data_IF_408271348391
#
_entry.id   IF_408271348391
#
_cell.length_a   1.000
_cell.length_b   1.000
_cell.length_c   1.000
_cell.angle_alpha   90.00
_cell.angle_beta   90.00
_cell.angle_gamma   90.00
#
_symmetry.space_group_name_H-M   'P 1'
#
loop_
_entity.id
_entity.type
_entity.pdbx_description
1 polymer ?
#
# COMPACT_ATOMS: atom_id res chain seq x y z
N UNK A 1 -47.93 -7.24 22.58
CA UNK A 1 -47.74 -6.10 21.85
C UNK A 1 -46.93 -6.66 20.71
N UNK A 2 -47.28 -6.76 19.34
CA UNK A 2 -46.58 -7.11 18.47
C UNK A 2 -46.49 -5.92 17.19
N UNK A 3 -45.30 -5.46 16.25
CA UNK A 3 -45.37 -4.85 15.13
C UNK A 3 -44.46 -5.65 14.42
N UNK A 4 -45.11 -6.18 13.41
CA UNK A 4 -44.34 -6.91 12.42
C UNK A 4 -44.97 -6.33 10.99
N UNK A 5 -43.77 -6.42 10.34
CA UNK A 5 -44.24 -6.16 8.88
C UNK A 5 -43.31 -7.18 8.18
N UNK A 6 -43.85 -8.40 7.35
CA UNK A 6 -43.35 -8.93 6.44
C UNK A 6 -44.57 -8.84 5.31
N UNK A 7 -44.14 -8.60 4.21
CA UNK A 7 -44.97 -8.97 3.13
C UNK A 7 -44.25 -8.02 1.60
N UNK A 8 -43.58 -8.49 0.25
CA UNK A 8 -44.56 -9.45 -0.22
C UNK A 8 -43.49 -10.30 -1.38
N UNK A 9 -43.64 -11.78 -1.47
CA UNK A 9 -42.74 -11.99 -2.96
C UNK A 9 -43.62 -11.88 -3.96
N UNK A 10 -43.04 -11.65 -4.83
CA UNK A 10 -43.70 -10.76 -6.08
C UNK A 10 -42.64 -11.85 -7.23
N UNK A 11 -43.12 -13.14 -7.81
CA UNK A 11 -42.48 -13.80 -9.06
C UNK A 11 -44.01 -13.48 -9.85
N UNK A 12 -43.53 -12.59 -11.12
CA UNK A 12 -44.01 -13.23 -12.42
C UNK A 12 -44.15 -11.68 -13.10
N UNK A 13 -43.08 -11.86 -14.89
CA UNK A 13 -43.52 -11.32 -15.25
C UNK A 13 -44.42 -9.94 -16.22
N UNK A 14 -44.15 -9.08 -16.43
CA UNK A 14 -44.59 -8.13 -17.62
C UNK A 14 -45.07 -6.36 -17.14
N UNK A 15 -44.13 -6.14 -16.29
CA UNK A 15 -44.33 -4.64 -16.16
C UNK A 15 -42.57 -3.90 -16.05
N UNK A 16 -41.78 -4.43 -16.92
CA UNK A 16 -40.44 -4.17 -16.61
C UNK A 16 -40.14 -2.98 -17.64
N UNK A 17 -41.14 -3.21 -18.87
CA UNK A 17 -40.48 -2.42 -20.27
C UNK A 17 -40.66 -0.96 -20.24
N UNK A 18 -41.60 -0.53 -18.76
CA UNK A 18 -41.76 1.30 -19.11
C UNK A 18 -40.88 2.07 -17.74
N UNK A 19 -40.07 1.10 -17.18
CA UNK A 19 -39.53 1.63 -16.45
C UNK A 19 -38.04 2.20 -16.28
N UNK A 20 -37.50 1.55 -17.91
CA UNK A 20 -35.78 1.45 -18.27
C UNK A 20 -35.89 3.01 -18.64
N UNK A 21 -36.59 3.85 -19.20
CA UNK A 21 -36.31 4.88 -19.49
C UNK A 21 -35.78 6.29 -19.20
N UNK A 22 -36.15 5.78 -17.59
CA UNK A 22 -36.06 7.10 -16.44
C UNK A 22 -34.69 6.30 -15.61
N UNK A 23 -34.52 5.54 -15.90
CA UNK A 23 -33.46 4.94 -15.01
C UNK A 23 -32.18 5.14 -15.16
N UNK A 24 -31.96 5.63 -16.60
CA UNK A 24 -30.25 5.99 -17.13
C UNK A 24 -29.52 7.24 -17.10
N UNK A 25 -30.60 7.86 -16.36
CA UNK A 25 -29.67 9.45 -15.82
C UNK A 25 -29.28 9.96 -15.23
N UNK A 26 -29.30 8.97 -13.64
CA UNK A 26 -29.38 9.24 -12.54
C UNK A 26 -28.17 8.28 -12.12
N UNK A 27 -27.52 7.35 -12.39
CA UNK A 27 -26.45 6.85 -12.32
C UNK A 27 -24.55 7.22 -11.97
N UNK A 28 -24.80 7.93 -12.64
CA UNK A 28 -23.01 8.64 -12.42
C UNK A 28 -22.63 9.34 -11.10
N UNK A 29 -23.82 9.22 -10.30
CA UNK A 29 -23.07 9.76 -8.79
C UNK A 29 -22.53 8.70 -8.11
N UNK A 30 -22.82 7.71 -8.14
CA UNK A 30 -22.75 6.60 -6.89
C UNK A 30 -21.02 6.95 -6.53
N UNK A 31 -20.72 7.56 -5.90
CA UNK A 31 -19.26 7.89 -5.28
C UNK A 31 -18.58 6.47 -4.18
N UNK A 32 -19.80 6.35 -3.91
CA UNK A 32 -19.78 5.09 -2.43
C UNK A 32 -20.79 4.36 -2.23
N UNK A 33 -20.24 3.01 -2.40
CA UNK A 33 -21.40 1.82 -2.06
C UNK A 33 -20.73 0.92 -0.99
N UNK A 34 -21.87 0.77 -0.24
CA UNK A 34 -21.67 -0.60 1.14
C UNK A 34 -22.21 -1.20 1.56
N UNK A 35 -22.71 -2.58 0.68
CA UNK A 35 -23.81 -3.43 0.92
C UNK A 35 -22.84 -4.52 1.51
N UNK A 36 -23.24 -4.64 3.03
CA UNK A 36 -22.65 -6.11 4.13
C UNK A 36 -23.29 -7.17 4.65
N UNK A 37 -23.36 -8.68 3.78
CA UNK A 37 -24.40 -9.67 4.67
C UNK A 37 -25.51 -9.57 3.59
N UNK A 38 -25.35 -9.65 2.78
CA UNK A 38 -26.80 -8.96 1.90
C UNK A 38 -27.07 -10.27 1.09
N UNK A 39 -26.52 -11.31 1.41
CA UNK A 39 -26.22 -12.67 0.55
C UNK A 39 -26.04 -12.57 -1.14
N UNK A 40 -25.77 -11.05 -1.65
CA UNK A 40 -25.16 -10.92 -3.31
C UNK A 40 -24.49 -11.85 -3.65
N UNK A 41 -25.13 -12.10 -5.00
CA UNK A 41 -23.94 -13.12 -5.91
C UNK A 41 -23.52 -12.59 -6.73
N UNK A 42 -24.07 -11.36 -7.73
CA UNK A 42 -23.34 -10.48 -8.83
C UNK A 42 -23.28 -8.80 -8.25
N UNK A 43 -22.43 -7.93 -9.44
CA UNK A 43 -22.12 -6.65 -9.23
C UNK A 43 -22.57 -5.98 -10.23
N UNK A 44 -23.26 -6.78 -11.04
CA UNK A 44 -23.60 -5.84 -12.62
C UNK A 44 -23.80 -4.89 -12.78
N UNK A 45 -25.16 -4.67 -11.62
CA UNK A 45 -25.21 -2.75 -11.49
C UNK A 45 -23.97 -1.93 -11.46
N UNK A 46 -22.73 -2.42 -11.04
CA UNK A 46 -22.12 -1.38 -10.91
C UNK A 46 -21.18 -1.28 -12.61
N UNK A 47 -21.74 -1.71 -13.35
CA UNK A 47 -20.71 -1.75 -14.64
C UNK A 47 -20.95 -0.16 -15.31
N UNK A 48 -22.33 0.74 -14.79
CA UNK A 48 -21.82 1.73 -15.09
C UNK A 48 -21.36 2.80 -14.37
N UNK A 49 -20.96 2.53 -13.47
CA UNK A 49 -20.63 3.62 -11.86
C UNK A 49 -19.38 3.89 -12.29
N UNK A 50 -19.00 4.47 -12.86
CA UNK A 50 -17.81 5.37 -13.65
C UNK A 50 -17.20 6.09 -12.92
N UNK A 51 -18.05 6.41 -11.45
CA UNK A 51 -17.51 8.04 -10.67
C UNK A 51 -17.22 7.16 -9.28
N UNK A 52 -17.44 5.61 -9.21
CA UNK A 52 -17.14 4.83 -7.94
C UNK A 52 -15.44 5.45 -7.55
N UNK A 53 -15.58 5.41 -5.63
CA UNK A 53 -14.06 5.69 -5.45
C UNK A 53 -13.93 4.97 -4.51
N UNK A 54 -15.35 4.14 -3.81
CA UNK A 54 -14.90 3.43 -1.99
C UNK A 54 -16.26 2.22 -2.36
N UNK A 55 -15.73 0.87 -2.48
CA UNK A 55 -17.02 0.20 -2.55
C UNK A 55 -16.82 -1.45 -1.72
N UNK A 56 -17.23 -1.10 -0.74
CA UNK A 56 -17.85 -2.34 0.33
C UNK A 56 -18.38 -3.50 0.11
N UNK A 57 -18.12 -4.57 -0.10
CA UNK A 57 -18.83 -5.89 -0.79
C UNK A 57 -18.90 -7.01 0.22
N UNK A 58 -18.25 -6.70 1.63
CA UNK A 58 -17.55 -7.69 2.36
C UNK A 58 -19.15 -8.68 2.85
N UNK A 59 -18.76 -9.66 2.94
CA UNK A 59 -19.71 -11.06 3.50
C UNK A 59 -20.54 -11.17 2.67
N UNK A 60 -20.34 -11.38 1.87
CA UNK A 60 -21.45 -11.74 0.45
C UNK A 60 -20.93 -13.18 -0.09
N UNK A 61 -21.91 -13.55 -1.60
CA UNK A 61 -21.29 -14.91 -2.20
C UNK A 61 -20.63 -14.50 -3.48
N UNK A 62 -20.05 -13.66 -3.41
CA UNK A 62 -19.70 -12.61 -5.23
C UNK A 62 -18.22 -13.70 -5.49
N UNK A 63 -18.70 -14.11 -6.59
CA UNK A 63 -17.74 -14.94 -7.32
C UNK A 63 -16.84 -14.25 -8.53
N UNK A 64 -17.31 -13.07 -8.72
CA UNK A 64 -17.34 -12.37 -10.41
C UNK A 64 -17.01 -11.07 -9.65
N UNK A 65 -15.82 -10.00 -10.21
CA UNK A 65 -15.44 -9.04 -10.12
C UNK A 65 -15.11 -8.09 -11.19
N UNK A 66 -15.58 -8.70 -12.35
CA UNK A 66 -15.34 -8.06 -13.63
C UNK A 66 -16.50 -6.45 -14.02
N UNK A 67 -17.33 -6.26 -13.32
CA UNK A 67 -18.41 -5.54 -13.56
C UNK A 67 -17.66 -4.00 -13.08
N UNK A 68 -16.93 -4.33 -12.42
CA UNK A 68 -16.07 -3.31 -11.55
C UNK A 68 -14.65 -2.75 -12.13
N UNK A 69 -14.62 -2.94 -13.53
CA UNK A 69 -14.22 -2.82 -14.88
C UNK A 69 -14.07 -1.53 -15.26
N UNK A 70 -15.25 -0.76 -15.20
CA UNK A 70 -15.11 0.51 -15.81
C UNK A 70 -15.05 1.66 -14.48
N UNK A 71 -14.63 1.17 -13.28
CA UNK A 71 -14.76 2.01 -12.12
C UNK A 71 -13.12 2.54 -11.61
N UNK A 72 -12.74 3.20 -12.78
CA UNK A 72 -11.12 3.71 -13.08
C UNK A 72 -11.00 4.60 -11.67
N UNK A 73 -11.92 5.46 -11.07
CA UNK A 73 -11.79 6.02 -9.47
C UNK A 73 -11.63 5.63 -8.33
N UNK A 74 -11.60 4.12 -8.83
CA UNK A 74 -11.60 3.31 -7.51
C UNK A 74 -10.42 3.35 -6.67
N UNK A 75 -10.52 3.85 -5.19
CA UNK A 75 -9.44 4.17 -4.08
C UNK A 75 -9.39 3.03 -3.11
N UNK A 76 -10.54 2.32 -2.61
CA UNK A 76 -10.82 1.62 -1.73
C UNK A 76 -11.68 0.10 -2.58
N UNK A 77 -11.71 -1.08 -2.20
CA UNK A 77 -11.94 -2.20 -2.71
C UNK A 77 -12.61 -2.83 -1.80
N UNK A 78 -13.35 -3.05 -1.05
CA UNK A 78 -13.20 -4.37 0.21
C UNK A 78 -14.77 -5.56 -0.25
N UNK A 79 -13.91 -6.66 -0.37
CA UNK A 79 -14.53 -7.70 -1.12
C UNK A 79 -13.84 -9.31 0.04
N UNK A 80 -13.76 -8.72 1.68
CA UNK A 80 -13.56 -9.84 2.36
C UNK A 80 -14.72 -10.46 2.40
N UNK A 81 -14.87 -12.10 2.88
CA UNK A 81 -15.81 -13.68 3.09
C UNK A 81 -16.57 -13.24 2.10
N UNK A 82 -15.76 -13.20 0.64
CA UNK A 82 -16.85 -13.82 -0.20
C UNK A 82 -16.50 -15.07 -1.12
N UNK A 83 -16.77 -15.27 -2.15
CA UNK A 83 -16.66 -16.68 -2.51
C UNK A 83 -15.37 -16.44 -4.08
N UNK A 84 -14.42 -15.32 -4.08
CA UNK A 84 -14.00 -15.39 -5.26
C UNK A 84 -12.85 -16.52 -5.01
N UNK A 85 -12.74 -16.96 -6.46
CA UNK A 85 -11.65 -18.52 -6.44
C UNK A 85 -10.68 -17.74 -7.85
N UNK A 86 -10.98 -16.83 -8.16
CA UNK A 86 -9.95 -16.29 -9.46
C UNK A 86 -10.42 -14.74 -9.72
N UNK A 87 -8.60 -13.99 -9.75
CA UNK A 87 -9.10 -12.81 -9.95
C UNK A 87 -9.15 -12.31 -11.48
N UNK A 88 -9.73 -11.13 -11.96
CA UNK A 88 -9.85 -10.65 -13.78
C UNK A 88 -8.22 -10.59 -13.92
N UNK A 89 -8.14 -10.24 -15.53
CA UNK A 89 -7.07 -10.42 -16.17
C UNK A 89 -6.17 -8.95 -16.03
N UNK A 90 -5.15 -8.83 -16.23
CA UNK A 90 -3.98 -7.98 -16.53
C UNK A 90 -4.66 -6.14 -16.84
N UNK A 91 -5.79 -6.42 -17.78
CA UNK A 91 -5.98 -5.33 -18.23
C UNK A 91 -7.16 -4.47 -17.28
N UNK A 92 -8.17 -5.89 -16.37
CA UNK A 92 -8.48 -5.32 -15.76
C UNK A 92 -8.26 -4.20 -14.38
N UNK A 93 -7.24 -4.92 -14.02
CA UNK A 93 -6.03 -4.07 -12.38
C UNK A 93 -5.19 -3.30 -13.13
N UNK A 94 -4.93 -3.32 -14.65
CA UNK A 94 -4.24 -1.64 -15.12
C UNK A 94 -4.90 -0.60 -15.48
N UNK A 95 -6.44 -0.91 -15.30
CA UNK A 95 -7.37 0.17 -15.79
C UNK A 95 -7.88 1.01 -14.01
N UNK A 96 -7.29 0.26 -13.19
CA UNK A 96 -7.61 0.90 -11.83
C UNK A 96 -6.40 1.64 -11.31
N UNK A 97 -6.03 2.92 -12.14
CA UNK A 97 -4.92 3.65 -11.52
C UNK A 97 -4.91 3.76 -10.27
N UNK A 98 -5.88 4.37 -9.79
CA UNK A 98 -6.42 4.81 -8.31
C UNK A 98 -6.23 3.80 -7.25
N UNK A 99 -6.21 2.87 -7.28
CA UNK A 99 -6.55 1.82 -6.17
C UNK A 99 -5.60 1.55 -4.75
N UNK A 100 -5.64 1.79 -4.06
CA UNK A 100 -5.26 1.93 -2.35
C UNK A 100 -4.75 0.81 -1.90
N UNK A 101 -6.00 0.33 -1.53
CA UNK A 101 -6.47 -0.60 -0.78
C UNK A 101 -7.23 -1.86 -0.96
N UNK A 102 -6.76 -2.90 -1.06
CA UNK A 102 -7.62 -3.41 -1.70
C UNK A 102 -7.69 -5.10 -0.51
N UNK A 103 -9.24 -5.25 -0.45
CA UNK A 103 -9.27 -6.40 0.72
C UNK A 103 -10.12 -7.97 0.23
N UNK A 104 -9.07 -8.79 0.53
CA UNK A 104 -9.60 -10.25 -0.21
C UNK A 104 -9.23 -10.99 0.90
N UNK A 105 -8.93 -11.01 1.80
CA UNK A 105 -8.87 -12.17 3.35
C UNK A 105 -10.18 -13.05 3.02
N UNK A 106 -10.53 -14.00 3.67
CA UNK A 106 -11.92 -15.08 3.81
C UNK A 106 -12.10 -14.92 2.31
N UNK A 107 -11.29 -15.52 1.21
CA UNK A 107 -11.75 -15.55 -0.48
C UNK A 107 -11.49 -17.02 -0.10
N UNK A 108 -11.86 -17.76 -1.84
CA UNK A 108 -11.46 -19.14 -2.18
C UNK A 108 -10.16 -18.98 -3.03
N UNK A 109 -8.93 -17.99 -2.71
CA UNK A 109 -8.29 -17.89 -3.23
C UNK A 109 -7.22 -19.17 -3.43
N UNK A 110 -6.78 -19.88 -4.56
CA UNK A 110 -6.00 -21.09 -3.88
C UNK A 110 -4.48 -21.08 -4.89
N UNK A 111 -4.89 -20.10 -6.29
CA UNK A 111 -3.39 -20.59 -7.10
C UNK A 111 -2.60 -19.14 -6.86
N UNK A 112 -1.26 -19.10 -6.68
CA UNK A 112 -0.73 -17.49 -6.67
C UNK A 112 -0.14 -16.99 -8.14
N UNK A 113 -0.24 -17.78 -8.86
CA UNK A 113 -0.36 -17.55 -10.39
C UNK A 113 -1.53 -16.30 -10.44
N UNK A 114 -2.74 -16.61 -9.96
CA UNK A 114 -3.83 -15.35 -10.19
C UNK A 114 -3.90 -14.30 -9.56
N UNK A 115 -3.01 -14.00 -8.67
CA UNK A 115 -2.51 -13.14 -7.32
C UNK A 115 -1.22 -12.16 -7.96
N UNK A 116 -0.97 -12.89 -8.71
CA UNK A 116 0.59 -12.12 -9.52
C UNK A 116 -0.37 -10.89 -11.16
N UNK A 117 -1.29 -11.41 -11.57
CA UNK A 117 -2.07 -10.27 -11.95
C UNK A 117 -1.62 -9.02 -11.51
N UNK A 118 -2.13 -8.75 -9.93
CA UNK A 118 -1.81 -7.25 -9.78
C UNK A 118 -0.85 -6.64 -9.59
N UNK A 119 0.59 -6.87 -10.00
CA UNK A 119 1.93 -6.34 -10.24
C UNK A 119 1.46 -5.61 -11.18
N UNK A 120 0.27 -5.48 -12.31
CA UNK A 120 -0.16 -4.07 -13.11
C UNK A 120 -0.52 -2.89 -11.92
N UNK A 121 -0.95 -2.89 -10.98
CA UNK A 121 -1.88 -1.88 -10.01
C UNK A 121 -0.69 -0.83 -9.51
N UNK A 122 -0.24 -0.07 -10.28
CA UNK A 122 0.60 0.77 -9.75
C UNK A 122 0.65 1.72 -8.41
N UNK A 123 -0.44 1.55 -7.93
CA UNK A 123 -0.75 2.33 -6.90
C UNK A 123 -1.22 1.58 -5.59
N UNK A 124 -1.47 0.29 -5.63
CA UNK A 124 -1.61 -0.57 -4.89
C UNK A 124 -0.80 -0.32 -3.28
N UNK A 125 -1.51 0.09 -2.24
CA UNK A 125 -0.33 0.44 -0.69
C UNK A 125 -0.59 -0.44 -0.14
N UNK A 126 -1.68 -1.17 0.34
CA UNK A 126 -2.28 -2.48 1.56
C UNK A 126 -3.35 -3.10 1.02
N UNK A 127 -2.65 -4.52 1.15
CA UNK A 127 -3.55 -5.41 0.32
C UNK A 127 -3.66 -6.69 1.85
N UNK A 128 -4.70 -7.10 1.71
CA UNK A 128 -5.62 -8.23 2.77
C UNK A 128 -5.63 -9.38 1.85
N UNK A 129 -5.43 -10.77 2.45
CA UNK A 129 -5.60 -12.12 1.81
C UNK A 129 -5.20 -13.28 2.70
N UNK A 130 -5.11 -12.85 3.85
CA UNK A 130 -4.88 -13.91 4.88
C UNK A 130 -6.38 -14.35 5.10
N UNK A 131 -6.37 -15.81 5.42
CA UNK A 131 -8.02 -17.07 5.50
C UNK A 131 -8.00 -17.33 4.51
N UNK A 132 -7.02 -17.16 3.17
CA UNK A 132 -7.00 -17.70 1.52
C UNK A 132 -6.61 -18.79 1.79
N UNK A 133 -6.80 -20.19 0.68
CA UNK A 133 -6.13 -21.13 0.69
C UNK A 133 -4.51 -20.87 0.13
N UNK A 134 -4.80 -20.04 -0.31
CA UNK A 134 -3.57 -19.73 -0.43
C UNK A 134 -1.71 -19.23 0.30
N UNK A 135 -2.48 -18.37 0.93
CA UNK A 135 -1.87 -18.22 2.43
C UNK A 135 -1.06 -19.21 3.61
N UNK A 136 -1.21 -20.64 3.32
CA UNK A 136 -0.95 -21.73 3.52
C UNK A 136 0.11 -22.01 2.59
N UNK A 137 0.41 -21.46 1.48
CA UNK A 137 1.59 -21.88 0.83
C UNK A 137 2.85 -21.04 1.07
N UNK A 138 3.72 -22.33 1.41
CA UNK A 138 4.72 -21.88 1.59
C UNK A 138 5.58 -20.32 0.71
N UNK A 139 6.41 -19.84 1.20
CA UNK A 139 7.21 -18.05 0.74
C UNK A 139 5.69 -17.54 0.02
N UNK A 140 4.61 -17.90 0.16
CA UNK A 140 3.30 -16.94 -0.51
C UNK A 140 3.67 -15.36 -0.24
N UNK A 141 4.28 -14.95 0.87
CA UNK A 141 4.43 -13.45 1.25
C UNK A 141 5.53 -13.00 0.49
N UNK A 142 6.71 -13.37 0.16
CA UNK A 142 7.97 -13.27 -0.44
C UNK A 142 7.61 -13.56 -2.26
N UNK A 143 6.81 -14.17 -2.64
CA UNK A 143 6.25 -14.26 -4.13
C UNK A 143 5.10 -13.16 -4.38
N UNK A 144 4.35 -12.68 -2.96
CA UNK A 144 3.94 -11.29 -3.45
C UNK A 144 4.57 -9.92 -3.25
N UNK A 145 5.20 -10.06 -1.90
CA UNK A 145 6.35 -9.07 -1.83
C UNK A 145 7.30 -8.19 -3.40
N UNK A 146 7.45 -9.26 -3.75
CA UNK A 146 8.69 -9.77 -5.04
C UNK A 146 7.28 -9.14 -6.48
N UNK A 147 6.57 -9.48 -6.28
CA UNK A 147 5.55 -9.26 -7.56
C UNK A 147 5.05 -8.45 -7.89
N UNK A 148 4.73 -7.57 -6.56
CA UNK A 148 3.52 -6.22 -6.24
C UNK A 148 4.91 -5.26 -5.63
N UNK A 149 5.54 -5.17 -6.53
CA UNK A 149 6.47 -3.67 -6.13
C UNK A 149 5.73 -2.41 -5.69
N UNK A 150 4.58 -1.87 -5.99
CA UNK A 150 4.25 -0.69 -4.88
C UNK A 150 3.54 -1.27 -3.33
N UNK A 151 3.45 -2.14 -3.18
CA UNK A 151 2.78 -2.67 -1.73
C UNK A 151 3.69 -2.44 -0.69
N UNK A 152 3.43 -1.91 0.26
CA UNK A 152 3.67 -1.35 1.67
C UNK A 152 2.92 -2.22 2.85
N UNK A 153 2.16 -2.87 2.80
CA UNK A 153 1.47 -3.37 3.94
C UNK A 153 0.87 -4.69 3.46
N UNK A 154 0.95 -5.59 3.78
CA UNK A 154 0.37 -7.12 3.33
C UNK A 154 -0.16 -7.79 4.96
N UNK A 155 -1.73 -8.07 4.63
CA UNK A 155 -2.19 -8.62 5.66
C UNK A 155 -1.78 -7.68 7.30
N UNK A 156 -1.49 -8.54 8.19
CA UNK A 156 -1.33 -7.59 9.56
C UNK A 156 0.06 -6.96 9.70
N UNK A 157 1.09 -7.34 9.03
CA UNK A 157 2.11 -6.50 8.81
C UNK A 157 2.90 -5.95 7.27
N UNK A 158 3.00 -4.64 8.09
CA UNK A 158 4.49 -4.06 7.24
C UNK A 158 5.48 -4.56 6.49
N UNK A 159 5.33 -4.30 5.17
CA UNK A 159 6.61 -5.15 5.09
C UNK A 159 7.96 -4.35 5.11
N UNK A 160 9.12 -5.45 5.49
CA UNK A 160 10.39 -4.78 6.07
C UNK A 160 11.02 -4.93 4.47
N UNK A 161 12.58 -4.01 4.71
CA UNK A 161 13.42 -4.12 3.51
C UNK A 161 14.27 -4.77 3.13
N UNK A 162 14.02 -6.38 4.35
CA UNK A 162 14.49 -7.28 4.46
C UNK A 162 13.47 -8.43 3.66
N UNK A 163 12.25 -8.24 3.16
CA UNK A 163 11.88 -8.83 2.65
C UNK A 163 11.61 -8.41 0.84
N UNK A 164 12.39 -7.41 0.79
CA UNK A 164 12.38 -6.63 -0.70
C UNK A 164 14.07 -6.76 -1.20
N UNK A 165 15.06 -6.81 -0.27
CA UNK A 165 16.16 -7.29 -0.99
C UNK A 165 16.46 -8.39 -0.42
N UNK A 166 16.37 -9.46 -1.22
CA UNK A 166 17.27 -10.91 -0.71
C UNK A 166 18.79 -10.91 -0.25
N UNK A 167 19.21 -11.65 0.74
CA UNK A 167 19.87 -11.79 1.50
C UNK A 167 20.48 -10.53 2.31
N UNK A 168 19.25 -9.75 2.55
CA UNK A 168 19.73 -8.22 3.55
C UNK A 168 20.02 -8.67 4.94
N UNK A 169 20.66 -9.11 5.30
CA UNK A 169 20.73 -9.24 7.38
C UNK A 169 20.45 -7.67 7.94
N UNK A 170 19.35 -7.79 8.21
CA UNK A 170 19.27 -6.43 8.82
C UNK A 170 19.53 -6.70 10.70
N UNK A 171 19.44 -5.97 11.50
CA UNK A 171 19.26 -5.70 12.97
C UNK A 171 17.98 -6.18 13.29
N UNK A 172 17.79 -6.43 14.65
CA UNK A 172 16.29 -6.98 15.54
C UNK A 172 15.27 -5.72 15.18
N UNK A 173 15.60 -4.58 15.18
CA UNK A 173 15.23 -3.48 15.25
C UNK A 173 13.85 -3.70 13.42
N UNK A 174 14.83 -3.92 11.77
CA UNK A 174 14.31 -3.68 11.38
C UNK A 174 13.54 -5.29 10.56
N UNK A 175 13.80 -6.22 11.60
CA UNK A 175 13.46 -7.26 10.83
C UNK A 175 12.17 -7.72 10.82
N UNK A 176 11.98 -8.79 9.89
CA UNK A 176 10.65 -9.04 9.26
C UNK A 176 10.19 -9.96 10.83
N UNK A 177 8.22 -9.28 10.43
CA UNK A 177 7.39 -9.60 11.46
C UNK A 177 7.78 -9.26 12.76
N UNK A 178 8.69 -8.12 13.28
CA UNK A 178 8.47 -7.43 14.52
C UNK A 178 7.72 -6.96 15.14
N UNK A 179 7.07 -6.97 16.10
CA UNK A 179 5.86 -6.33 16.57
C UNK A 179 5.76 -4.70 16.27
N UNK A 180 6.88 -3.93 16.12
CA UNK A 180 6.61 -2.30 15.52
C UNK A 180 6.46 -2.23 14.28
N UNK A 181 6.36 -3.47 13.56
CA UNK A 181 5.90 -3.61 11.98
C UNK A 181 4.34 -4.31 12.05
N UNK A 182 3.69 -4.62 13.22
CA UNK A 182 2.46 -5.33 13.09
C UNK A 182 1.50 -3.83 12.67
N UNK A 183 0.34 -4.67 12.23
CA UNK A 183 -0.57 -2.99 11.41
C UNK A 183 -1.74 -3.56 11.21
N UNK A 184 -2.55 -3.30 11.74
CA UNK A 184 -4.12 -4.18 11.42
C UNK A 184 -4.84 -2.91 10.54
N UNK A 185 -5.01 -3.50 8.59
CA UNK A 185 -5.23 -3.00 7.93
C UNK A 185 -6.78 -3.16 7.76
N UNK A 186 -7.13 -3.71 8.69
CA UNK A 186 -9.00 -3.87 8.80
C UNK A 186 -9.41 -3.00 10.28
N UNK A 187 -9.69 -2.11 10.07
CA UNK A 187 -9.69 -1.43 10.94
C UNK A 187 -11.50 -1.97 11.14
N UNK A 188 -12.09 -1.82 12.50
CA UNK A 188 -13.37 -2.26 12.77
C UNK A 188 -14.14 -1.70 11.71
N UNK A 189 -14.99 -2.33 11.54
CA UNK A 189 -16.72 -1.78 10.74
C UNK A 189 -17.24 -1.00 11.63
N UNK A 190 -17.56 0.40 12.18
CA UNK A 190 -18.51 1.05 12.27
C UNK A 190 -19.39 1.29 11.70
N UNK A 191 -20.80 1.01 12.60
CA UNK A 191 -22.24 1.24 11.74
C UNK A 191 -22.17 2.33 11.42
N UNK A 192 -23.00 2.69 10.29
CA UNK A 192 -23.16 4.25 10.01
C UNK A 192 -22.07 5.01 9.55
N UNK A 193 -21.38 4.67 8.88
CA UNK A 193 -19.93 5.41 8.20
C UNK A 193 -20.38 5.83 6.81
N UNK A 194 -20.19 7.12 6.77
CA UNK A 194 -20.36 8.32 5.72
C UNK A 194 -18.67 8.01 4.65
N UNK A 195 -19.51 8.17 3.59
CA UNK A 195 -17.95 8.11 2.76
C UNK A 195 -17.25 9.46 2.94
N UNK A 196 -17.13 10.50 4.02
CA UNK A 196 -16.13 11.06 4.04
C UNK A 196 -15.53 10.83 5.25
N UNK A 197 -16.06 9.65 6.32
CA UNK A 197 -15.14 8.87 7.55
C UNK A 197 -14.78 7.94 6.89
N UNK A 198 -15.11 7.26 5.60
CA UNK A 198 -14.70 6.33 4.80
C UNK A 198 -13.47 6.52 4.15
N UNK A 199 -13.15 8.22 3.07
CA UNK A 199 -11.73 8.97 2.15
C UNK A 199 -10.85 8.85 3.92
N UNK A 200 -11.33 9.69 5.36
CA UNK A 200 -10.59 9.90 5.98
C UNK A 200 -9.78 8.87 6.63
N UNK A 201 -10.48 7.78 7.01
CA UNK A 201 -10.17 6.58 7.36
C UNK A 201 -9.08 6.01 6.70
N UNK A 202 -9.26 5.69 5.04
CA UNK A 202 -8.19 5.71 4.21
C UNK A 202 -6.92 6.40 4.29
N UNK A 203 -6.73 7.69 4.44
CA UNK A 203 -5.73 8.64 4.51
C UNK A 203 -5.55 7.93 5.70
N UNK A 204 -5.83 8.11 6.93
CA UNK A 204 -5.23 7.67 8.37
C UNK A 204 -4.52 6.45 8.39
N UNK A 205 -4.94 5.59 7.50
CA UNK A 205 -4.60 3.99 7.17
C UNK A 205 -3.26 4.32 6.61
N UNK A 206 -3.35 5.13 5.54
CA UNK A 206 -1.53 5.47 4.63
C UNK A 206 -0.78 5.84 5.35
N UNK A 207 -0.98 6.97 6.41
CA UNK A 207 -0.62 8.18 6.85
C UNK A 207 0.45 7.42 8.17
N UNK A 208 -0.22 6.27 8.95
CA UNK A 208 0.41 5.50 9.56
C UNK A 208 1.10 4.31 8.97
N UNK A 209 0.75 3.66 7.61
CA UNK A 209 1.99 2.83 7.28
C UNK A 209 3.17 3.41 6.93
N UNK A 210 2.97 5.07 6.05
CA UNK A 210 4.32 5.81 5.91
C UNK A 210 4.84 6.25 7.33
N UNK A 211 4.68 6.46 8.53
CA UNK A 211 5.13 7.01 9.69
C UNK A 211 5.64 5.48 9.97
N UNK A 212 5.26 4.15 10.18
CA UNK A 212 5.73 3.65 10.65
C UNK A 212 7.27 3.03 9.74
N UNK A 213 6.70 3.13 8.57
CA UNK A 213 7.95 2.85 7.73
C UNK A 213 8.91 3.78 7.89
N UNK A 214 8.72 5.07 7.68
CA UNK A 214 9.94 6.21 7.99
C UNK A 214 10.74 5.91 9.40
N UNK A 215 10.52 5.34 9.66
CA UNK A 215 11.00 5.03 11.55
C UNK A 215 12.12 3.83 11.23
N UNK A 216 11.14 2.59 10.52
CA UNK A 216 11.69 1.27 10.62
C UNK A 216 12.27 0.92 9.41
N UNK A 217 12.36 1.36 7.99
CA UNK A 217 12.96 1.24 6.91
C UNK A 217 14.38 2.05 7.05
N UNK A 218 15.32 1.54 7.26
CA UNK A 218 16.66 1.80 6.65
C UNK A 218 16.83 2.63 5.35
N UNK A 219 15.99 2.17 4.29
CA UNK A 219 16.16 2.79 3.17
C UNK A 219 15.92 4.30 3.24
N UNK A 220 14.52 4.23 3.81
CA UNK A 220 13.78 5.40 3.89
C UNK A 220 14.16 6.22 4.99
N UNK A 221 15.40 5.92 5.62
CA UNK A 221 15.66 6.64 6.77
C UNK A 221 17.16 7.38 5.91
N UNK A 222 17.82 6.34 5.53
CA UNK A 222 18.89 7.50 4.74
C UNK A 222 18.32 8.09 3.42
N UNK A 223 17.24 7.87 2.74
CA UNK A 223 16.88 8.87 1.63
C UNK A 223 16.74 9.89 2.42
N UNK A 224 15.68 10.11 3.72
CA UNK A 224 15.52 11.08 4.23
C UNK A 224 16.57 11.73 4.64
N UNK A 225 17.79 11.19 4.74
CA UNK A 225 19.16 12.42 5.40
C UNK A 225 19.61 12.66 4.35
N UNK A 226 20.01 12.02 3.26
CA UNK A 226 20.26 12.10 1.74
C UNK A 226 19.65 13.80 1.30
N UNK A 227 17.99 13.88 1.27
CA UNK A 227 17.45 15.08 0.95
C UNK A 227 17.69 15.98 1.82
N UNK A 228 17.18 15.90 3.07
CA UNK A 228 17.97 16.32 4.15
C UNK A 228 19.55 17.25 3.88
N UNK A 229 20.22 16.85 3.62
CA UNK A 229 21.59 17.46 3.31
C UNK A 229 21.45 18.22 1.71
N UNK A 230 20.98 17.71 0.52
CA UNK A 230 20.99 18.44 -0.19
C UNK A 230 20.28 19.76 -0.48
N UNK A 231 19.03 19.75 0.64
CA UNK A 231 18.34 20.74 0.85
C UNK A 231 19.66 22.12 1.78
N UNK A 232 19.90 21.10 2.45
CA UNK A 232 20.89 22.15 3.26
C UNK A 232 22.27 23.00 2.32
N UNK A 233 22.53 22.13 1.73
CA UNK A 233 23.70 22.51 0.58
C UNK A 233 23.41 23.53 -0.02
N UNK A 234 21.84 23.67 -0.35
CA UNK A 234 21.27 24.64 -1.70
C UNK A 234 20.76 25.52 -0.97
N UNK A 235 20.13 25.40 0.33
CA UNK A 235 19.90 26.11 0.94
C UNK A 235 21.42 27.34 1.58
N UNK A 236 22.42 26.52 1.96
CA UNK A 236 23.82 27.22 2.68
C UNK A 236 24.24 28.44 2.06
N UNK A 237 23.83 28.91 0.34
CA UNK A 237 24.34 30.20 0.21
C UNK A 237 23.33 31.19 0.59
N UNK A 238 22.30 31.11 0.87
CA UNK A 238 20.68 32.19 1.68
C UNK A 238 21.43 31.96 3.08
N UNK A 239 21.95 31.30 3.71
CA UNK A 239 22.18 31.64 4.84
C UNK A 239 23.48 32.11 5.33
N UNK A 240 24.37 32.22 4.33
CA UNK A 240 25.94 33.62 4.19
C UNK A 240 25.61 34.57 3.93
N UNK A 241 24.59 34.80 3.29
CA UNK A 241 24.32 36.58 2.78
C UNK A 241 23.66 37.35 4.38
N UNK A 242 23.59 36.40 5.61
CA UNK A 242 23.39 37.35 7.04
C UNK A 242 24.92 37.53 7.89
N UNK A 243 25.66 37.68 7.28
CA UNK A 243 26.91 38.29 8.48
C UNK A 243 27.31 39.43 7.51
N UNK A 244 26.95 40.45 8.56
CA UNK A 244 27.71 41.50 8.30
C UNK A 244 29.12 41.63 8.52
N UNK A 245 30.25 42.04 7.58
CA UNK A 245 31.84 42.16 8.08
C UNK A 245 32.10 42.33 9.07
N UNK A 246 32.84 42.08 9.78
CA UNK A 246 33.81 42.20 10.67
C UNK A 246 34.74 41.23 11.15
N UNK A 247 36.18 41.23 10.94
CA UNK A 247 37.19 40.49 11.42
C UNK A 247 37.32 39.80 12.64
N UNK A 248 37.68 38.48 12.04
CA UNK A 248 39.61 38.19 12.54
C UNK A 248 39.32 36.66 12.94
N UNK A 249 40.80 36.29 12.24
CA UNK A 249 41.00 34.73 12.44
C UNK A 249 41.54 34.42 13.39
N UNK A 250 40.91 33.92 14.49
CA UNK A 250 41.61 32.92 15.35
C UNK A 250 40.75 31.16 15.50
N UNK A 251 42.18 30.71 15.26
CA UNK A 251 41.98 29.44 15.75
C UNK A 251 41.30 29.14 17.42
N UNK A 252 40.61 28.39 17.40
CA UNK A 252 39.73 27.71 18.11
C UNK A 252 39.05 26.53 17.65
N UNK A 253 39.44 25.26 17.86
CA UNK A 253 38.23 24.09 17.66
C UNK A 253 37.04 24.52 18.22
N UNK A 254 36.50 24.36 17.21
CA UNK A 254 34.87 23.97 17.47
C UNK A 254 34.37 22.92 17.10
N UNK A 255 35.10 22.13 18.12
CA UNK A 255 34.26 20.85 18.59
C UNK A 255 32.39 20.72 17.83
N UNK A 256 32.18 20.23 16.75
CA UNK A 256 31.21 20.23 15.62
C UNK A 256 30.03 19.94 17.46
N UNK A 257 29.09 20.58 18.23
CA UNK A 257 28.15 20.18 19.03
C UNK A 257 27.32 19.81 18.33
N UNK A 258 27.36 18.46 17.83
CA UNK A 258 26.16 17.74 17.60
C UNK A 258 24.72 17.75 17.90
N UNK A 259 23.97 18.86 18.53
CA UNK A 259 22.90 19.00 19.44
C UNK A 259 22.07 18.17 18.71
N UNK A 260 21.84 16.70 19.43
CA UNK A 260 21.44 15.62 18.73
C UNK A 260 22.15 14.85 18.08
N UNK A 261 22.24 13.70 18.25
CA UNK A 261 22.74 12.25 17.63
C UNK A 261 23.06 10.85 18.11
N UNK A 262 23.36 11.18 19.17
CA UNK A 262 24.08 9.47 19.96
C UNK A 262 23.62 8.77 19.60
N UNK A 263 22.41 8.80 19.49
CA UNK A 263 21.80 7.65 19.44
C UNK A 263 21.22 7.12 17.63
N UNK A 264 21.25 8.07 16.94
CA UNK A 264 20.90 7.78 15.55
C UNK A 264 22.29 7.36 14.83
N UNK A 265 24.17 7.88 15.54
CA UNK A 265 25.00 7.74 14.84
C UNK A 265 25.50 5.99 15.29
N UNK A 266 24.56 5.43 16.33
CA UNK A 266 25.02 3.95 16.39
C UNK A 266 24.11 3.22 15.35
N UNK A 267 23.11 4.01 14.64
CA UNK A 267 22.12 3.08 13.68
C UNK A 267 22.72 3.47 12.82
N UNK A 268 23.58 4.44 12.26
CA UNK A 268 24.52 3.97 10.94
C UNK A 268 25.58 3.33 11.23
N UNK A 269 26.23 3.30 12.16
CA UNK A 269 27.57 1.78 12.40
C UNK A 269 26.50 0.95 12.41
N UNK A 270 25.63 0.61 12.72
CA UNK A 270 25.04 -0.73 12.82
C UNK A 270 24.55 -1.22 11.32
N UNK A 271 24.08 -0.17 10.74
CA UNK A 271 23.85 -0.37 9.49
C UNK A 271 24.60 -0.45 8.18
N UNK A 272 26.14 0.31 8.58
CA UNK A 272 27.13 0.68 7.64
C UNK A 272 27.99 -0.49 7.81
N UNK A 273 28.24 -1.04 9.48
CA UNK A 273 29.36 -2.29 10.09
C UNK A 273 28.41 -3.32 10.54
N UNK A 274 27.81 -4.13 9.10
CA UNK A 274 27.86 -5.07 9.31
C UNK A 274 28.85 -5.98 8.03
N UNK A 275 30.08 -6.04 9.05
CA UNK A 275 30.97 -6.62 8.68
C UNK A 275 31.27 -7.03 6.88
N UNK A 276 32.49 -6.76 6.03
CA UNK A 276 33.07 -7.43 5.72
C UNK A 276 34.56 -7.83 6.37
N UNK A 277 34.23 -9.06 6.84
CA UNK A 277 35.52 -9.88 7.68
C UNK A 277 36.48 -9.61 6.26
N UNK A 278 38.19 -9.27 7.04
CA UNK A 278 39.24 -9.12 6.18
C UNK A 278 39.36 -8.11 5.74
N UNK A 279 40.24 -7.04 6.32
CA UNK A 279 41.26 -6.12 5.85
C UNK A 279 41.79 -6.59 4.28
N UNK A 280 41.17 -4.53 3.60
CA UNK A 280 42.13 -3.79 2.95
C UNK A 280 42.03 -2.73 3.40
N UNK A 281 43.21 -1.93 3.88
CA UNK A 281 43.09 -0.34 3.86
C UNK A 281 43.55 -0.02 1.95
N UNK A 282 42.61 0.95 1.51
CA UNK A 282 42.96 1.84 0.32
C UNK A 282 41.79 2.37 -0.29
N UNK A 283 41.52 3.52 -0.24
CA UNK A 283 40.85 4.78 -0.65
C UNK A 283 39.83 4.78 -1.18
N UNK A 284 39.20 5.75 -1.34
CA UNK A 284 38.22 5.83 -1.54
C UNK A 284 38.01 6.89 -3.01
N UNK A 285 38.38 5.97 -4.09
CA UNK A 285 37.95 7.16 -5.83
C UNK A 285 36.96 6.85 -5.68
N UNK A 286 36.38 8.46 -6.40
CA UNK A 286 35.33 9.04 -6.89
C UNK A 286 34.91 7.91 -8.10
N UNK A 287 33.11 8.02 -7.60
CA UNK A 287 32.57 7.29 -8.62
C UNK A 287 31.75 8.33 -9.46
N UNK A 288 32.36 8.27 -10.72
CA UNK A 288 31.55 9.58 -11.75
C UNK A 288 30.11 8.91 -12.12
N UNK A 289 29.14 9.50 -12.40
CA UNK A 289 28.36 9.00 -13.45
C UNK A 289 28.48 7.96 -14.47
N UNK A 290 28.13 6.94 -14.70
CA UNK A 290 27.79 6.51 -16.21
C UNK A 290 26.89 5.57 -15.78
N UNK A 291 25.51 5.80 -16.79
CA UNK A 291 24.04 5.08 -16.97
C UNK A 291 25.07 4.53 -18.51
N UNK A 292 24.94 2.71 -18.01
CA UNK A 292 24.27 1.69 -18.94
C UNK A 292 24.56 0.52 -18.41
N UNK A 293 23.77 -0.30 -19.19
CA UNK A 293 23.19 -1.45 -19.40
C UNK A 293 23.82 -2.51 -18.50
N UNK A 294 23.37 -3.55 -18.42
CA UNK A 294 23.93 -4.87 -18.00
C UNK A 294 22.82 -6.01 -18.39
N UNK A 295 22.33 -6.07 -19.49
CA UNK A 295 21.50 -8.09 -19.69
C UNK A 295 22.66 -8.94 -18.84
N UNK A 296 21.80 -9.67 -17.97
CA UNK A 296 22.31 -11.13 -18.26
C UNK A 296 21.52 -12.36 -18.39
N UNK A 297 22.34 -12.67 -19.40
CA UNK A 297 21.55 -13.82 -20.44
C UNK A 297 21.36 -15.31 -18.79
N UNK A 298 20.20 -15.61 -19.21
CA UNK A 298 19.99 -16.99 -18.02
C UNK A 298 20.65 -18.39 -19.22
N UNK A 299 21.16 -19.27 -18.48
CA UNK A 299 21.49 -20.43 -18.79
C UNK A 299 20.93 -21.35 -17.65
#
# INVERSE_FOLDING_TARGET
MFHGTITKELTSHEEWSHYNENIIEDQKDFVFVKYNGLHLKSMENLQSCISLRVCIFSNNFITDIQPLQSCIKLIKLDLHGNQIKTLPDRTFWGGLKNLKLLYLHDNGLAKLKNICVLDVCASLIGLTMFDCPVSLKKGYRHVLVNSIWPLKALDHHIISDEEIIQNWHLPERFKTFNHRLFFNLCPALVKGTTYEDEIKNIKQIISRINRILAHNSPVLIVQRWIRGFLVRKRLSPLFKRKKPKDKMIRVLETKWICIGRRHDDKIMEDIFLLKPESHMKGKVAHWKKDKTKLWVNFH
#
